data_IF_388462260472
#
_entry.id   IF_388462260472
#
_cell.length_a   1.000
_cell.length_b   1.000
_cell.length_c   1.000
_cell.angle_alpha   90.00
_cell.angle_beta   90.00
_cell.angle_gamma   90.00
#
_symmetry.space_group_name_H-M   'P 1'
#
loop_
_entity.id
_entity.type
_entity.pdbx_description
1 polymer ?
#
# COMPACT_ATOMS: atom_id res chain seq x y z
N UNK A 1 -14.45 -45.92 -1.06
CA UNK A 1 -13.11 -45.85 -0.78
C UNK A 1 -12.27 -46.92 -1.92
N UNK A 2 -11.19 -46.50 -2.23
CA UNK A 2 -10.02 -45.46 -2.60
C UNK A 2 -10.21 -44.88 -3.75
N UNK A 3 -9.79 -43.61 -4.33
CA UNK A 3 -8.01 -43.40 -3.91
C UNK A 3 -8.27 -41.76 -4.38
N UNK A 4 -7.30 -40.96 -3.87
CA UNK A 4 -7.16 -39.63 -3.84
C UNK A 4 -6.25 -39.66 -5.12
N UNK A 5 -6.16 -38.76 -6.08
CA UNK A 5 -5.01 -38.45 -7.11
C UNK A 5 -4.22 -37.33 -6.07
N UNK A 6 -2.98 -37.67 -6.69
CA UNK A 6 -1.83 -37.56 -5.89
C UNK A 6 -1.85 -35.97 -6.02
N UNK A 7 -0.86 -35.55 -4.66
CA UNK A 7 -0.69 -34.09 -4.76
C UNK A 7 0.72 -33.82 -5.89
N UNK A 8 0.28 -33.57 -6.97
CA UNK A 8 1.35 -33.05 -7.58
C UNK A 8 1.91 -31.49 -6.70
N UNK A 9 3.11 -31.83 -7.27
CA UNK A 9 3.94 -30.94 -7.03
C UNK A 9 4.24 -29.81 -8.12
N UNK A 10 3.80 -28.44 -7.37
CA UNK A 10 3.51 -26.95 -7.70
C UNK A 10 5.05 -26.79 -7.04
N UNK A 11 5.87 -26.82 -7.76
CA UNK A 11 7.55 -26.76 -7.65
C UNK A 11 7.51 -25.12 -7.02
N UNK A 12 8.64 -24.97 -6.10
CA UNK A 12 8.37 -24.21 -4.95
C UNK A 12 8.55 -22.97 -6.17
N UNK A 13 7.10 -21.66 -6.07
CA UNK A 13 7.54 -20.47 -6.58
C UNK A 13 7.86 -19.79 -5.35
N UNK A 14 9.44 -19.29 -5.45
CA UNK A 14 10.19 -18.06 -4.52
C UNK A 14 9.38 -17.02 -4.81
N UNK A 15 8.35 -16.89 -3.64
CA UNK A 15 7.64 -15.56 -3.61
C UNK A 15 8.61 -14.39 -4.12
N UNK A 16 7.70 -13.72 -5.03
CA UNK A 16 8.43 -12.63 -5.91
C UNK A 16 7.73 -11.63 -5.07
N UNK A 17 8.71 -10.93 -4.53
CA UNK A 17 8.63 -9.21 -4.02
C UNK A 17 7.92 -8.49 -4.69
N UNK A 18 6.87 -7.95 -4.41
CA UNK A 18 6.29 -6.61 -4.71
C UNK A 18 6.97 -5.44 -4.28
N UNK A 19 7.59 -4.31 -5.79
CA UNK A 19 8.30 -3.07 -4.91
C UNK A 19 7.79 -2.29 -5.23
N UNK A 20 7.31 -1.44 -3.46
CA UNK A 20 7.65 -0.19 -3.33
C UNK A 20 8.15 0.83 -3.29
N UNK A 21 8.30 1.97 -3.63
CA UNK A 21 9.11 3.33 -3.63
C UNK A 21 8.43 4.18 -2.84
N UNK A 22 9.42 5.16 -2.19
CA UNK A 22 8.98 6.11 -1.38
C UNK A 22 9.41 7.33 -2.21
N UNK A 23 8.92 8.32 -2.75
CA UNK A 23 9.60 9.73 -3.36
C UNK A 23 9.21 10.94 -2.17
N UNK A 24 10.18 12.02 -1.86
CA UNK A 24 9.80 13.10 -1.16
C UNK A 24 10.06 14.19 -1.79
N UNK A 25 8.90 15.07 -2.13
CA UNK A 25 9.39 16.52 -2.71
C UNK A 25 10.01 17.29 -1.96
N UNK A 26 10.93 17.77 -2.19
CA UNK A 26 11.05 19.08 -1.89
C UNK A 26 10.33 20.89 -2.15
N UNK A 27 10.62 21.66 -1.83
CA UNK A 27 10.05 23.27 -2.27
C UNK A 27 10.90 23.39 -3.08
N UNK A 28 12.23 23.65 -3.12
CA UNK A 28 12.95 23.48 -4.45
C UNK A 28 13.21 22.76 -5.35
N UNK A 29 12.22 21.65 -4.99
CA UNK A 29 12.17 20.60 -6.56
C UNK A 29 13.65 19.54 -6.35
N UNK A 30 14.47 19.25 -5.17
CA UNK A 30 14.90 18.77 -5.39
C UNK A 30 14.02 17.09 -4.94
N UNK A 31 14.11 16.40 -5.62
CA UNK A 31 13.15 14.59 -5.40
C UNK A 31 14.67 13.78 -4.98
N UNK A 32 13.89 13.25 -3.95
CA UNK A 32 14.74 12.23 -3.08
C UNK A 32 13.88 11.04 -3.18
N UNK A 33 14.06 10.23 -4.21
CA UNK A 33 13.83 8.61 -3.85
C UNK A 33 14.33 7.72 -3.25
N UNK A 34 13.38 6.95 -2.69
CA UNK A 34 14.77 5.96 -1.89
C UNK A 34 14.77 4.73 -2.73
N UNK A 35 15.83 4.74 -3.39
CA UNK A 35 16.05 3.76 -4.42
C UNK A 35 15.94 2.11 -4.23
N UNK A 36 16.21 0.98 -4.68
CA UNK A 36 16.20 0.10 -3.66
C UNK A 36 17.40 -0.87 -3.66
N UNK A 37 18.15 -0.48 -4.59
CA UNK A 37 19.67 -1.02 -4.28
C UNK A 37 20.62 0.45 -4.26
N UNK A 38 21.17 0.36 -2.94
CA UNK A 38 22.74 0.83 -2.09
C UNK A 38 23.62 0.72 -2.84
N UNK A 39 23.63 1.48 -3.93
CA UNK A 39 24.71 1.98 -4.58
C UNK A 39 25.45 3.09 -3.72
N UNK A 40 25.86 3.71 -2.89
CA UNK A 40 26.52 4.62 -2.22
C UNK A 40 26.63 5.99 -2.78
N UNK A 41 25.41 6.51 -2.97
CA UNK A 41 25.07 7.64 -3.03
C UNK A 41 25.17 8.91 -2.09
N UNK A 42 26.57 9.96 -1.99
CA UNK A 42 26.75 10.98 -1.26
C UNK A 42 25.19 11.87 -1.38
N UNK A 43 24.12 11.40 -0.27
CA UNK A 43 22.99 12.14 -0.02
C UNK A 43 22.84 12.41 1.32
N UNK A 44 22.43 13.59 1.54
CA UNK A 44 22.03 14.35 2.91
C UNK A 44 20.87 13.56 3.76
N UNK A 45 20.93 12.15 3.13
CA UNK A 45 19.48 11.32 3.83
C UNK A 45 20.22 10.11 4.54
N UNK A 46 20.66 10.16 6.03
CA UNK A 46 21.20 8.66 6.35
C UNK A 46 20.08 7.33 6.11
N UNK A 47 20.49 6.97 5.12
CA UNK A 47 19.72 5.67 4.46
C UNK A 47 20.11 4.39 5.28
N UNK A 48 19.81 3.59 6.29
CA UNK A 48 20.09 2.77 6.81
C UNK A 48 18.87 1.44 6.67
N UNK A 49 19.73 0.18 6.02
CA UNK A 49 19.29 -1.22 5.55
C UNK A 49 19.55 -1.72 7.07
N UNK A 50 18.14 -2.75 6.96
CA UNK A 50 18.15 -3.79 8.14
C UNK A 50 17.88 -5.27 7.66
N UNK A 51 18.09 -6.29 7.65
CA UNK A 51 17.85 -7.26 7.24
C UNK A 51 17.16 -8.07 8.70
N UNK A 52 16.15 -8.75 8.30
CA UNK A 52 15.85 -9.84 9.29
C UNK A 52 14.99 -11.05 8.39
N UNK A 53 15.62 -12.25 8.23
CA UNK A 53 15.24 -13.27 8.05
C UNK A 53 13.99 -13.25 6.82
N UNK A 54 14.51 -12.87 5.17
CA UNK A 54 13.74 -13.16 4.22
C UNK A 54 13.13 -11.45 3.47
N UNK A 55 12.87 -9.98 4.87
CA UNK A 55 12.28 -9.41 4.58
C UNK A 55 13.40 -8.10 5.35
N UNK A 56 13.26 -7.24 4.35
CA UNK A 56 14.16 -5.80 4.23
C UNK A 56 12.92 -5.10 4.43
N UNK A 57 13.98 -4.10 5.86
CA UNK A 57 13.09 -2.50 5.49
C UNK A 57 13.99 -1.21 5.58
N UNK A 58 13.60 -0.92 4.28
CA UNK A 58 14.55 0.43 4.13
C UNK A 58 14.11 1.85 5.12
N UNK A 59 15.11 1.64 5.59
CA UNK A 59 14.58 3.18 6.32
C UNK A 59 15.25 4.33 6.07
N UNK A 60 14.84 5.67 5.53
CA UNK A 60 15.69 6.68 5.17
C UNK A 60 15.15 7.84 6.80
N UNK A 61 15.71 8.63 6.87
CA UNK A 61 15.65 9.80 8.06
C UNK A 61 15.99 10.77 7.29
N UNK A 62 15.01 11.76 7.01
CA UNK A 62 14.64 13.09 6.09
C UNK A 62 14.60 14.12 7.43
N UNK A 63 15.82 14.90 6.98
CA UNK A 63 15.64 16.24 7.94
C UNK A 63 15.33 17.71 6.97
N UNK A 64 14.40 18.31 6.88
CA UNK A 64 14.35 19.87 5.91
C UNK A 64 15.17 20.99 6.66
N UNK A 65 15.86 21.07 6.38
CA UNK A 65 16.18 22.45 6.38
C UNK A 65 15.70 23.42 6.25
N UNK A 66 15.62 24.43 7.08
CA UNK A 66 15.29 26.09 7.22
C UNK A 66 15.36 26.93 5.54
N UNK A 67 14.41 26.59 4.54
CA UNK A 67 14.69 27.28 3.32
C UNK A 67 13.23 27.58 3.06
N UNK A 68 12.14 28.32 2.84
CA UNK A 68 10.75 29.01 2.70
C UNK A 68 9.78 28.82 3.39
N UNK A 69 9.56 29.87 4.68
CA UNK A 69 8.36 30.27 5.01
C UNK A 69 7.14 30.42 3.96
N UNK A 70 6.40 30.09 3.90
CA UNK A 70 5.07 30.69 3.94
C UNK A 70 4.01 29.87 4.26
N UNK A 71 3.12 30.34 4.92
CA UNK A 71 1.49 30.02 5.40
C UNK A 71 1.62 28.71 5.97
N UNK A 72 1.79 28.60 7.51
CA UNK A 72 0.61 27.40 8.49
C UNK A 72 0.84 26.12 8.09
N UNK A 73 2.10 25.60 8.62
CA UNK A 73 2.26 24.04 8.79
C UNK A 73 3.43 24.27 9.63
N UNK A 74 2.98 23.47 10.88
CA UNK A 74 4.18 23.48 12.23
C UNK A 74 4.57 21.23 11.50
N UNK A 75 5.76 21.57 10.28
CA UNK A 75 6.09 20.62 10.07
C UNK A 75 7.13 20.11 11.17
N UNK A 76 7.27 19.16 11.34
CA UNK A 76 8.65 18.77 12.53
C UNK A 76 9.97 18.66 11.58
N UNK A 77 10.88 19.53 11.95
CA UNK A 77 12.31 19.66 11.03
C UNK A 77 12.89 18.05 10.70
N UNK A 78 12.25 17.37 11.46
CA UNK A 78 12.40 15.79 10.58
C UNK A 78 10.96 14.78 10.14
N UNK A 79 11.54 13.89 9.51
CA UNK A 79 10.37 13.03 9.55
C UNK A 79 11.07 11.27 9.08
N UNK A 80 10.52 10.19 9.08
CA UNK A 80 11.24 8.97 9.11
C UNK A 80 10.49 8.78 7.93
N UNK A 81 10.88 7.76 6.92
CA UNK A 81 10.15 7.24 6.09
C UNK A 81 10.83 5.77 6.36
N UNK A 82 9.69 4.80 5.91
CA UNK A 82 10.31 3.16 6.33
C UNK A 82 9.32 2.86 4.99
N UNK A 83 10.36 2.27 4.18
CA UNK A 83 10.28 1.54 2.85
C UNK A 83 10.09 -0.25 3.67
N UNK A 84 8.62 -1.47 3.82
CA UNK A 84 8.26 -2.30 3.60
C UNK A 84 8.95 -3.05 2.55
N UNK A 85 9.43 -4.01 2.40
CA UNK A 85 9.86 -5.09 1.08
C UNK A 85 9.90 -6.59 1.59
N UNK A 86 8.73 -6.79 1.50
CA UNK A 86 8.36 -7.84 2.33
C UNK A 86 7.29 -8.80 0.64
N UNK A 87 6.75 -10.52 1.03
CA UNK A 87 5.76 -10.83 0.47
C UNK A 87 4.71 -10.84 1.53
N UNK A 88 3.28 -10.84 0.86
CA UNK A 88 2.45 -11.56 1.90
C UNK A 88 2.39 -12.74 2.12
N UNK A 89 1.65 -13.33 2.77
CA UNK A 89 1.03 -14.50 2.88
C UNK A 89 -0.34 -14.83 1.78
N UNK A 90 -0.01 -15.64 1.02
CA UNK A 90 -0.29 -15.55 -0.26
C UNK A 90 -2.34 -16.06 -0.29
N UNK A 91 -3.22 -15.36 -0.42
CA UNK A 91 -4.37 -15.58 -0.48
C UNK A 91 -4.76 -15.55 1.00
N UNK A 92 -4.15 -15.19 1.86
CA UNK A 92 -5.05 -15.77 3.47
C UNK A 92 -4.42 -14.01 3.94
N UNK A 93 -5.64 -13.50 4.18
CA UNK A 93 -6.20 -12.45 4.88
C UNK A 93 -5.10 -12.27 6.25
N UNK A 94 -5.83 -12.94 7.21
CA UNK A 94 -5.55 -12.87 8.31
C UNK A 94 -4.12 -12.91 8.56
N UNK A 95 -3.29 -13.98 8.22
CA UNK A 95 -1.88 -14.23 8.11
C UNK A 95 -1.68 -13.29 7.67
N UNK A 96 -1.51 -12.11 6.90
CA UNK A 96 -1.31 -11.54 6.22
C UNK A 96 -1.71 -9.80 6.87
N UNK A 97 -2.45 -9.96 7.91
CA UNK A 97 -3.16 -9.06 8.58
C UNK A 97 -1.99 -9.23 10.17
N UNK A 98 -1.73 -10.34 9.98
CA UNK A 98 -0.57 -10.87 11.17
C UNK A 98 0.72 -10.00 10.87
N UNK A 99 1.15 -10.28 9.71
CA UNK A 99 2.74 -9.77 8.99
C UNK A 99 2.28 -8.52 8.79
N UNK A 100 1.48 -7.87 8.77
CA UNK A 100 1.02 -6.37 8.30
C UNK A 100 1.47 -6.09 9.81
N UNK A 101 0.90 -5.90 11.31
CA UNK A 101 1.27 -5.55 12.37
C UNK A 101 2.64 -5.76 12.58
N UNK A 102 3.30 -7.39 12.82
CA UNK A 102 4.97 -7.42 13.04
C UNK A 102 5.71 -6.93 12.52
N UNK A 103 5.33 -6.22 10.65
CA UNK A 103 6.68 -5.75 10.18
C UNK A 103 6.55 -4.01 10.48
N UNK A 104 5.19 -3.19 10.90
CA UNK A 104 4.36 -2.24 10.86
C UNK A 104 5.67 -1.79 12.32
N UNK A 105 5.20 -2.89 13.62
CA UNK A 105 5.96 -2.57 14.59
C UNK A 105 7.11 -2.93 14.91
N UNK A 106 8.12 -4.09 13.94
CA UNK A 106 9.61 -4.09 13.81
C UNK A 106 9.89 -2.44 12.50
N UNK A 107 9.85 -1.77 11.99
CA UNK A 107 9.69 -0.52 11.07
C UNK A 107 9.43 0.48 12.36
N UNK A 108 8.44 0.55 12.88
CA UNK A 108 8.33 1.63 13.91
C UNK A 108 9.78 1.42 15.03
N UNK A 109 9.78 0.42 15.50
CA UNK A 109 10.98 0.41 16.78
C UNK A 109 11.97 0.95 15.74
N UNK A 110 12.22 0.12 14.75
CA UNK A 110 13.51 0.61 13.84
C UNK A 110 13.94 2.06 14.32
N UNK A 111 12.83 3.19 13.24
CA UNK A 111 12.22 4.37 13.06
C UNK A 111 13.17 4.94 14.38
N UNK A 112 12.21 4.73 15.43
CA UNK A 112 12.05 5.30 16.62
C UNK A 112 13.61 5.17 17.13
N UNK A 113 14.18 4.35 17.15
CA UNK A 113 16.01 4.49 17.42
C UNK A 113 16.74 5.59 16.74
N UNK A 114 16.00 5.68 15.76
CA UNK A 114 16.80 6.55 14.47
C UNK A 114 16.49 8.38 14.81
N UNK A 115 15.56 8.06 15.54
CA UNK A 115 14.29 9.90 15.44
C UNK A 115 15.14 10.61 16.67
N UNK A 116 15.21 11.99 16.57
CA UNK A 116 15.94 12.56 17.41
C UNK A 116 15.02 13.01 18.74
N UNK A 117 13.85 13.16 18.19
CA UNK A 117 12.77 13.06 19.61
C UNK A 117 11.35 11.72 19.23
N UNK A 118 11.05 11.58 20.29
CA UNK A 118 9.80 10.50 19.86
C UNK A 118 8.94 11.22 19.43
N UNK A 119 8.90 12.83 18.83
CA UNK A 119 7.54 13.53 18.57
C UNK A 119 8.03 13.02 16.62
N UNK A 120 8.92 12.50 16.30
CA UNK A 120 9.12 12.59 15.06
C UNK A 120 7.72 11.94 14.08
N UNK A 121 7.43 12.29 13.43
CA UNK A 121 6.72 11.98 12.36
C UNK A 121 7.40 10.47 11.42
N UNK A 122 6.29 9.22 11.36
CA UNK A 122 6.77 8.05 10.86
C UNK A 122 5.84 8.07 9.62
N UNK A 123 6.07 7.43 8.36
CA UNK A 123 5.62 7.22 7.04
C UNK A 123 6.05 5.78 7.33
N UNK A 124 5.03 4.68 6.97
CA UNK A 124 5.44 3.15 6.87
C UNK A 124 5.18 2.91 5.79
N UNK A 125 5.21 2.90 4.56
CA UNK A 125 4.89 2.27 3.08
C UNK A 125 4.89 0.44 2.96
N UNK A 126 4.51 0.14 2.69
CA UNK A 126 4.04 -1.26 2.48
C UNK A 126 3.70 -1.70 0.46
N UNK A 127 4.17 -2.40 0.07
CA UNK A 127 3.89 -3.01 -1.13
C UNK A 127 2.88 -2.77 -1.65
N UNK A 128 2.67 -2.70 -3.38
CA UNK A 128 1.25 -2.92 -4.28
C UNK A 128 0.89 -4.33 -3.80
N UNK A 129 -0.81 -4.31 -3.42
CA UNK A 129 -1.37 -5.92 -3.16
C UNK A 129 -0.66 -6.59 -2.20
N UNK A 130 -0.55 -6.24 -1.25
CA UNK A 130 0.38 -6.92 0.15
C UNK A 130 -0.87 -7.46 1.18
N UNK A 131 -2.32 -7.21 1.14
CA UNK A 131 -2.99 -7.20 1.31
C UNK A 131 -4.15 -8.71 0.47
N UNK A 132 -4.21 -10.10 0.71
CA UNK A 132 -4.28 -10.89 0.05
C UNK A 132 -2.89 -11.69 -1.06
N UNK A 133 -2.95 -10.81 -1.82
CA UNK A 133 -2.03 -11.07 -2.83
C UNK A 133 -1.49 -10.22 -4.39
N UNK A 134 -0.05 -9.63 -4.85
CA UNK A 134 -0.89 -10.02 -5.91
C UNK A 134 -0.69 -11.26 -7.07
N UNK A 135 -1.52 -11.80 -7.78
CA UNK A 135 -1.68 -12.98 -8.51
C UNK A 135 -0.83 -13.13 -9.43
N UNK A 136 0.08 -12.80 -9.23
CA UNK A 136 1.52 -13.55 -10.40
C UNK A 136 0.78 -14.80 -10.69
N UNK A 137 1.12 -15.31 -12.24
CA UNK A 137 1.10 -16.55 -13.06
C UNK A 137 -0.39 -17.26 -12.94
N UNK A 138 -1.74 -16.65 -12.15
CA UNK A 138 -2.37 -16.50 -12.06
C UNK A 138 -3.69 -16.16 -13.64
N UNK A 139 -3.71 -16.75 -14.35
CA UNK A 139 -4.73 -16.43 -15.45
C UNK A 139 -6.09 -16.73 -15.48
N UNK A 140 -6.44 -17.58 -14.24
CA UNK A 140 -7.97 -17.48 -13.10
C UNK A 140 -8.75 -18.48 -14.61
N UNK A 141 -8.08 -19.14 -15.31
CA UNK A 141 -8.57 -19.88 -16.70
C UNK A 141 -9.54 -19.11 -17.16
N UNK A 142 -9.30 -17.61 -17.75
CA UNK A 142 -10.43 -17.03 -18.45
C UNK A 142 -9.24 -17.34 -19.66
N UNK A 143 -10.20 -17.40 -20.80
CA UNK A 143 -9.86 -16.66 -22.43
C UNK A 143 -10.52 -16.53 -22.97
N UNK A 144 -10.77 -15.90 -24.16
CA UNK A 144 -12.26 -15.72 -25.35
C UNK A 144 -12.59 -16.62 -25.03
N UNK A 145 -14.05 -15.89 -24.92
CA UNK A 145 -15.53 -17.30 -24.89
C UNK A 145 -15.34 -18.24 -24.18
N UNK A 146 -14.25 -18.97 -22.64
CA UNK A 146 -14.39 -19.93 -22.14
C UNK A 146 -13.81 -19.52 -20.53
N UNK A 147 -14.35 -20.27 -19.63
CA UNK A 147 -14.14 -20.12 -18.24
C UNK A 147 -13.80 -21.54 -17.72
N UNK A 148 -12.61 -21.74 -16.85
CA UNK A 148 -12.41 -23.32 -16.46
C UNK A 148 -13.38 -23.35 -15.11
N UNK A 149 -13.60 -24.42 -14.95
CA UNK A 149 -14.12 -24.18 -13.29
C UNK A 149 -12.82 -24.21 -12.14
N UNK A 150 -11.99 -24.22 -12.53
CA UNK A 150 -10.58 -24.66 -11.57
C UNK A 150 -10.60 -23.27 -11.09
N UNK A 151 -10.38 -22.39 -12.44
CA UNK A 151 -10.34 -20.86 -12.71
C UNK A 151 -11.23 -20.26 -12.07
N UNK A 152 -12.33 -20.38 -11.61
CA UNK A 152 -13.33 -19.81 -11.23
C UNK A 152 -13.34 -20.26 -9.51
N UNK A 153 -13.15 -21.12 -9.00
CA UNK A 153 -12.58 -21.39 -8.00
C UNK A 153 -11.53 -20.58 -6.94
N UNK A 154 -9.77 -20.41 -8.35
CA UNK A 154 -9.04 -19.89 -7.20
C UNK A 154 -9.79 -18.11 -7.58
N UNK A 155 -10.63 -17.47 -8.41
CA UNK A 155 -10.82 -16.32 -8.05
C UNK A 155 -11.65 -16.11 -6.87
N UNK A 156 -12.65 -17.18 -6.92
CA UNK A 156 -13.44 -17.24 -5.10
C UNK A 156 -12.63 -17.22 -4.21
N UNK A 157 -11.43 -18.20 -4.16
CA UNK A 157 -10.45 -17.75 -3.02
C UNK A 157 -9.57 -16.67 -3.19
N UNK A 158 -9.49 -15.77 -3.95
CA UNK A 158 -9.24 -14.46 -4.21
C UNK A 158 -9.50 -13.29 -3.70
N UNK A 159 -11.12 -13.34 -4.18
CA UNK A 159 -12.08 -12.92 -3.55
C UNK A 159 -12.46 -12.84 -2.02
N UNK A 160 -12.26 -14.18 -1.15
CA UNK A 160 -12.50 -14.38 -0.41
C UNK A 160 -11.65 -13.55 0.58
N UNK A 161 -9.90 -13.59 0.13
CA UNK A 161 -9.08 -13.13 0.72
C UNK A 161 -8.93 -11.39 0.63
N UNK A 162 -9.68 -10.92 -0.47
CA UNK A 162 -9.48 -9.75 -0.62
C UNK A 162 -10.00 -8.82 0.36
N UNK A 163 -10.02 -7.15 1.07
CA UNK A 163 -10.63 -6.31 1.79
C UNK A 163 -11.15 -5.94 1.79
N UNK A 164 -12.29 -5.35 2.35
CA UNK A 164 -13.79 -5.05 2.16
C UNK A 164 -13.38 -3.62 2.47
N UNK A 165 -12.84 -2.95 1.72
CA UNK A 165 -12.58 -1.40 2.11
C UNK A 165 -14.06 -0.36 2.74
N UNK A 166 -14.55 -0.49 1.73
CA UNK A 166 -15.90 -0.11 2.33
C UNK A 166 -16.57 -0.27 3.74
N UNK A 167 -16.31 -1.32 4.27
CA UNK A 167 -16.83 -1.38 5.75
C UNK A 167 -15.73 -1.24 6.95
N UNK A 168 -15.32 0.25 6.86
CA UNK A 168 -14.26 1.03 7.51
C UNK A 168 -14.49 0.24 9.14
N UNK A 169 -15.52 0.18 9.84
CA UNK A 169 -15.89 -0.47 11.27
C UNK A 169 -15.89 -1.91 11.14
N UNK A 170 -15.26 -2.85 9.72
CA UNK A 170 -15.65 -4.40 9.53
C UNK A 170 -14.33 -4.83 10.22
N UNK A 171 -14.42 -6.16 10.44
CA UNK A 171 -12.89 -6.63 11.15
C UNK A 171 -11.23 -6.74 10.74
N UNK A 172 -11.76 -6.61 9.28
CA UNK A 172 -10.43 -6.39 8.01
C UNK A 172 -9.76 -4.86 8.56
N UNK A 173 -10.34 -3.85 8.35
CA UNK A 173 -10.65 -2.44 8.12
C UNK A 173 -10.04 -2.00 9.47
N UNK A 174 -10.36 -2.74 11.13
CA UNK A 174 -10.37 -2.23 11.81
C UNK A 174 -9.07 -2.69 12.67
N UNK A 175 -8.74 -4.17 11.89
CA UNK A 175 -7.13 -4.26 12.31
C UNK A 175 -5.71 -3.67 11.68
N UNK A 176 -6.20 -3.37 10.44
CA UNK A 176 -5.26 -2.18 9.31
C UNK A 176 -5.30 -1.08 9.88
N UNK A 177 -6.40 -0.18 10.90
CA UNK A 177 -6.75 0.69 11.31
C UNK A 177 -5.56 0.86 12.69
N UNK A 178 -5.50 -0.04 13.33
CA UNK A 178 -5.08 -0.24 14.49
C UNK A 178 -3.68 -0.48 14.13
N UNK A 179 -3.14 -1.08 13.95
CA UNK A 179 -1.96 -0.84 13.38
C UNK A 179 -1.06 0.70 13.00
N UNK A 180 -2.18 1.26 12.02
CA UNK A 180 -1.50 2.86 12.61
C UNK A 180 -1.37 3.27 13.35
N UNK A 181 -2.93 3.06 14.23
CA UNK A 181 -2.64 3.52 15.99
C UNK A 181 -2.14 3.56 16.65
N UNK A 182 -2.01 2.03 16.89
CA UNK A 182 -0.90 1.41 17.67
C UNK A 182 0.22 1.98 17.50
N UNK A 183 0.74 2.09 16.15
CA UNK A 183 2.55 2.55 16.10
C UNK A 183 2.62 4.13 16.35
N UNK A 184 1.68 4.53 16.54
CA UNK A 184 1.66 5.73 15.94
C UNK A 184 2.45 6.33 14.86
N UNK A 185 1.38 5.80 13.69
CA UNK A 185 2.41 5.64 12.25
C UNK A 185 1.41 6.23 11.05
N UNK A 186 2.16 7.11 10.58
CA UNK A 186 0.89 7.25 8.90
C UNK A 186 1.55 5.97 8.13
N UNK A 187 0.14 5.10 8.05
CA UNK A 187 0.33 3.85 7.24
C UNK A 187 0.11 4.11 5.87
N UNK A 188 0.63 3.82 4.46
CA UNK A 188 0.26 3.64 3.37
C UNK A 188 0.76 2.14 2.93
N UNK A 189 -1.08 1.02 2.37
CA UNK A 189 -0.66 -0.37 2.36
C UNK A 189 -1.71 -0.60 1.00
N UNK A 190 -0.76 -1.27 -0.11
CA UNK A 190 -1.64 -2.22 -0.81
C UNK A 190 -2.82 -3.04 -0.65
N UNK A 191 -3.76 -3.09 -0.95
CA UNK A 191 -4.49 -4.35 -0.53
C UNK A 191 -5.57 -4.13 -2.06
N UNK A 192 -6.16 -5.44 -2.41
CA UNK A 192 -6.85 -6.07 -2.74
C UNK A 192 -8.00 -5.90 -2.28
N UNK A 193 -9.29 -4.77 -3.34
CA UNK A 193 -10.24 -4.06 -2.21
C UNK A 193 -11.59 -5.29 -3.46
N UNK A 194 -12.27 -5.86 -2.12
CA UNK A 194 -13.82 -6.60 -2.25
C UNK A 194 -14.36 -5.39 -2.24
N UNK A 195 -16.06 -5.61 -2.65
CA UNK A 195 -17.37 -4.76 -2.73
C UNK A 195 -18.45 -5.97 -2.44
N UNK A 196 -18.15 -6.43 -1.97
CA UNK A 196 -19.52 -7.47 -1.45
C UNK A 196 -19.78 -7.14 -0.21
N UNK A 197 -19.30 -6.32 0.82
CA UNK A 197 -20.00 -6.12 2.19
C UNK A 197 -20.80 -4.79 2.06
N UNK A 198 -21.52 -4.55 3.08
CA UNK A 198 -22.27 -3.07 2.91
C UNK A 198 -21.23 -1.97 3.18
N UNK A 199 -21.36 -0.71 3.17
CA UNK A 199 -20.80 0.08 3.71
C UNK A 199 -20.95 0.94 4.95
N UNK A 200 -20.31 0.96 5.91
CA UNK A 200 -20.39 1.21 7.02
C UNK A 200 -19.26 2.30 7.68
N UNK A 201 -19.55 3.18 8.85
CA UNK A 201 -18.32 4.16 9.30
C UNK A 201 -18.46 5.44 8.38
N UNK A 202 -17.07 5.68 7.73
CA UNK A 202 -16.75 7.00 6.88
C UNK A 202 -17.49 6.12 5.46
N UNK A 203 -18.24 7.09 5.14
CA UNK A 203 -18.81 6.87 3.37
C UNK A 203 -17.29 6.71 2.56
N UNK A 204 -17.34 5.83 1.73
CA UNK A 204 -16.20 5.27 0.28
C UNK A 204 -16.26 6.80 -0.12
N UNK A 205 -17.04 8.01 -0.72
CA UNK A 205 -16.83 9.05 -1.18
C UNK A 205 -15.89 10.07 -0.72
N UNK A 206 -16.22 10.07 0.89
CA UNK A 206 -15.32 10.82 1.76
C UNK A 206 -13.80 10.65 1.79
N UNK A 207 -13.32 9.85 1.43
CA UNK A 207 -11.63 9.00 1.33
C UNK A 207 -11.55 8.54 0.15
N UNK A 208 -12.15 8.37 -0.67
CA UNK A 208 -12.06 7.70 -1.71
C UNK A 208 -12.62 7.39 -3.08
N UNK A 209 -13.03 6.23 -3.53
CA UNK A 209 -13.91 6.38 -4.91
C UNK A 209 -15.60 6.52 -4.74
N UNK A 210 -16.40 7.23 -5.87
CA UNK A 210 -17.35 7.26 -6.09
C UNK A 210 -18.11 5.98 -6.31
N UNK A 211 -17.34 5.39 -6.95
CA UNK A 211 -17.50 3.89 -7.71
C UNK A 211 -17.59 2.92 -6.64
N UNK A 212 -18.88 3.19 -6.12
CA UNK A 212 -19.01 1.63 -5.08
C UNK A 212 -18.21 0.08 -5.39
N UNK A 213 -18.59 -0.19 -6.79
CA UNK A 213 -18.48 -1.77 -7.35
C UNK A 213 -19.80 -2.33 -7.35
N UNK A 214 -19.84 -3.65 -7.57
CA UNK A 214 -21.02 -3.98 -7.64
C UNK A 214 -20.23 -5.62 -6.92
N UNK A 215 -21.37 -6.76 -5.75
CA UNK A 215 -21.10 -7.97 -5.59
C UNK A 215 -20.08 -8.71 -6.13
N UNK A 216 -18.77 -9.18 -5.75
CA UNK A 216 -18.05 -9.96 -7.10
C UNK A 216 -16.66 -9.19 -7.58
N UNK A 217 -16.91 -7.88 -7.65
CA UNK A 217 -15.88 -6.58 -7.68
C UNK A 217 -14.73 -7.14 -7.13
N UNK A 218 -13.84 -6.84 -7.71
CA UNK A 218 -12.41 -6.41 -7.01
C UNK A 218 -11.53 -5.74 -7.39
N UNK A 219 -10.70 -4.96 -6.63
CA UNK A 219 -9.71 -3.30 -7.01
C UNK A 219 -8.58 -3.47 -6.38
N UNK A 220 -7.38 -2.92 -7.22
CA UNK A 220 -5.90 -3.00 -6.46
C UNK A 220 -6.21 -2.02 -6.39
N UNK A 221 -5.63 -1.46 -4.70
CA UNK A 221 -6.11 -0.39 -3.82
C UNK A 221 -5.06 0.08 -3.09
N UNK A 222 -4.90 1.64 -2.75
CA UNK A 222 -3.75 1.99 -2.03
C UNK A 222 -4.69 2.59 -1.04
N UNK A 223 -4.04 2.11 0.49
CA UNK A 223 -5.32 3.11 1.54
C UNK A 223 -4.06 3.52 2.18
N UNK A 224 -4.07 4.74 2.67
CA UNK A 224 -3.66 5.94 3.70
C UNK A 224 -4.35 6.07 4.65
N UNK A 225 -4.23 5.70 6.05
CA UNK A 225 -4.37 5.55 7.27
C UNK A 225 -3.55 6.37 8.20
N UNK A 226 -4.23 7.51 8.63
CA UNK A 226 -3.36 8.24 10.03
C UNK A 226 -2.81 7.73 10.78
N UNK A 227 -1.95 8.03 11.60
CA UNK A 227 -1.39 7.86 13.08
C UNK A 227 -2.67 7.69 13.93
N UNK A 228 -4.21 8.16 13.95
CA UNK A 228 -4.78 7.90 14.96
C UNK A 228 -5.94 6.53 14.54
N UNK A 229 -5.29 6.54 13.18
CA UNK A 229 -6.05 5.13 12.36
C UNK A 229 -7.49 5.49 11.85
N UNK A 230 -7.32 6.98 11.06
CA UNK A 230 -8.37 7.32 9.85
C UNK A 230 -8.37 7.06 9.22
N UNK A 231 -8.99 6.38 8.15
CA UNK A 231 -8.62 6.36 6.67
C UNK A 231 -9.01 7.50 6.15
N UNK A 232 -7.97 8.15 5.52
CA UNK A 232 -7.13 9.59 5.32
C UNK A 232 -7.60 9.31 3.75
N UNK A 233 -6.93 8.52 3.04
CA UNK A 233 -7.44 8.04 1.33
C UNK A 233 -7.39 6.69 1.28
N UNK A 234 -8.22 6.27 -0.18
CA UNK A 234 -8.57 5.08 -0.36
C UNK A 234 -8.46 4.88 -2.14
N UNK A 235 -7.10 5.30 -2.84
CA UNK A 235 -6.35 4.95 -4.46
C UNK A 235 -6.93 3.76 -5.44
N UNK A 236 -7.67 3.36 -5.70
CA UNK A 236 -8.28 2.33 -6.82
C UNK A 236 -7.07 2.83 -7.86
N UNK A 237 -6.48 1.87 -8.37
CA UNK A 237 -6.02 1.37 -9.42
C UNK A 237 -6.58 1.95 -10.75
N UNK A 238 -6.13 3.16 -11.51
CA UNK A 238 -7.09 3.47 -12.95
C UNK A 238 -7.13 2.92 -13.61
N UNK A 239 -5.85 2.36 -13.79
CA UNK A 239 -6.41 1.38 -15.06
C UNK A 239 -5.32 0.09 -15.29
N UNK A 240 -5.69 -1.06 -14.64
CA UNK A 240 -5.00 -2.34 -14.86
C UNK A 240 -4.79 -2.59 -15.88
N UNK A 241 -3.21 -2.98 -15.75
CA UNK A 241 -2.35 -3.06 -16.87
C UNK A 241 -2.30 -4.50 -17.58
N UNK A 242 -2.76 -4.38 -19.05
CA UNK A 242 -2.50 -5.44 -19.66
C UNK A 242 -3.49 -6.73 -19.00
N UNK A 243 -3.12 -8.35 -18.83
CA UNK A 243 -3.94 -8.76 -18.31
C UNK A 243 -4.62 -8.81 -16.67
N UNK A 244 -4.38 -8.16 -16.08
CA UNK A 244 -5.17 -7.53 -14.65
C UNK A 244 -6.32 -7.14 -15.11
N UNK A 245 -6.51 -6.68 -16.17
CA UNK A 245 -8.18 -5.91 -16.82
C UNK A 245 -8.91 -7.33 -16.60
N UNK A 246 -8.41 -8.34 -16.69
CA UNK A 246 -9.36 -9.61 -16.42
C UNK A 246 -9.65 -9.83 -15.56
N UNK A 247 -8.70 -8.87 -14.12
CA UNK A 247 -9.11 -9.59 -12.73
C UNK A 247 -9.47 -8.20 -11.83
N UNK A 248 -9.26 -6.94 -12.18
CA UNK A 248 -9.37 -6.02 -11.38
C UNK A 248 -10.10 -4.97 -11.75
N UNK A 249 -10.96 -4.05 -11.30
CA UNK A 249 -11.97 -3.09 -11.83
C UNK A 249 -10.81 -1.56 -11.87
N UNK A 250 -11.28 -0.95 -12.79
CA UNK A 250 -10.55 0.36 -12.93
C UNK A 250 -11.28 1.25 -11.78
N UNK A 251 -10.27 2.11 -11.27
CA UNK A 251 -9.97 3.14 -10.83
C UNK A 251 -11.03 4.82 -11.39
N UNK A 252 -11.47 5.64 -10.51
CA UNK A 252 -12.32 6.97 -11.07
C UNK A 252 -11.72 8.48 -10.93
N UNK A 253 -10.37 7.77 -10.46
CA UNK A 253 -9.23 9.47 -10.37
C UNK A 253 -9.86 9.61 -8.66
N UNK A 254 -10.89 10.09 -8.47
CA UNK A 254 -11.53 10.33 -7.65
C UNK A 254 -10.39 10.50 -6.08
N UNK A 255 -10.15 8.93 -5.94
CA UNK A 255 -9.24 8.63 -4.93
C UNK A 255 -7.63 8.63 -5.16
N UNK A 256 -7.02 9.38 -6.14
CA UNK A 256 -6.05 9.79 -6.11
C UNK A 256 -6.01 11.34 -5.08
N UNK A 257 -5.56 10.97 -3.91
CA UNK A 257 -5.51 12.07 -2.96
C UNK A 257 -4.32 12.48 -2.13
N UNK A 258 -4.14 13.60 -2.20
CA UNK A 258 -2.79 14.06 -1.38
C UNK A 258 -3.44 14.56 0.01
N UNK A 259 -3.02 14.21 1.01
CA UNK A 259 -3.84 14.08 2.72
C UNK A 259 -3.30 14.95 3.66
N UNK A 260 -2.99 15.70 4.30
CA UNK A 260 -2.12 16.30 5.16
C UNK A 260 -2.23 15.18 6.90
N UNK A 261 -0.35 15.46 6.79
CA UNK A 261 -0.29 14.25 7.42
C UNK A 261 0.82 14.93 8.81
N UNK A 262 1.04 14.58 9.69
CA UNK A 262 2.16 15.00 10.54
C UNK A 262 3.33 15.38 9.36
N UNK A 263 3.98 13.91 8.91
CA UNK A 263 4.92 14.40 8.05
C UNK A 263 4.94 15.28 6.98
N UNK A 264 3.87 15.97 6.67
CA UNK A 264 3.56 16.84 5.74
C UNK A 264 2.69 16.18 4.33
N UNK A 265 2.64 16.73 3.77
CA UNK A 265 1.55 16.06 2.40
C UNK A 265 2.07 14.63 1.84
N UNK A 266 0.78 13.73 2.03
CA UNK A 266 0.86 12.04 1.62
C UNK A 266 0.15 11.95 0.28
N UNK A 267 0.97 11.21 -0.95
CA UNK A 267 0.05 10.73 -2.02
C UNK A 267 0.46 9.56 -2.37
N UNK A 268 -0.43 8.47 -2.93
CA UNK A 268 0.09 7.15 -3.24
C UNK A 268 -0.71 7.22 -4.60
N UNK A 269 0.50 6.90 -5.63
CA UNK A 269 0.31 6.23 -6.87
C UNK A 269 0.38 4.89 -7.18
N UNK A 270 -0.07 3.93 -7.97
CA UNK A 270 0.05 2.65 -8.09
C UNK A 270 0.80 2.04 -9.36
N UNK A 271 1.59 1.37 -8.87
CA UNK A 271 2.79 0.72 -10.40
C UNK A 271 2.93 1.69 -11.39
N UNK A 272 2.51 1.57 -13.11
CA UNK A 272 2.59 1.96 -14.07
C UNK A 272 1.67 3.52 -14.15
N UNK A 273 1.00 3.85 -13.15
CA UNK A 273 0.46 5.24 -12.80
C UNK A 273 1.19 6.38 -12.48
N UNK A 274 2.90 5.89 -12.00
CA UNK A 274 3.74 7.17 -12.14
C UNK A 274 4.07 7.69 -13.09
N UNK A 275 4.28 7.00 -14.27
CA UNK A 275 3.91 7.30 -15.69
C UNK A 275 3.22 7.83 -16.95
N UNK A 276 2.11 7.14 -16.35
CA UNK A 276 0.55 7.24 -16.91
C UNK A 276 -0.04 8.35 -16.92
N UNK A 277 -0.32 9.83 -18.04
CA UNK A 277 -0.30 11.07 -17.71
C UNK A 277 -2.47 11.22 -17.54
N UNK A 278 -2.28 11.57 -16.29
CA UNK A 278 -3.60 11.95 -15.81
C UNK A 278 -3.86 13.25 -15.48
N UNK A 279 -4.70 14.46 -15.89
CA UNK A 279 -5.36 15.55 -14.93
C UNK A 279 -5.54 15.61 -13.53
N UNK A 280 -6.35 14.55 -13.22
CA UNK A 280 -6.55 14.79 -11.29
C UNK A 280 -5.26 14.37 -10.88
N UNK A 281 -4.48 13.39 -11.33
CA UNK A 281 -3.37 13.23 -10.83
C UNK A 281 -2.54 13.91 -10.91
N UNK A 282 -2.32 14.65 -11.93
CA UNK A 282 -1.43 16.10 -12.06
C UNK A 282 -1.60 17.13 -10.78
N UNK A 283 -3.09 17.84 -11.04
CA UNK A 283 -3.62 18.46 -9.84
C UNK A 283 -2.86 18.32 -8.41
N UNK A 284 -3.57 16.94 -8.15
CA UNK A 284 -3.02 16.48 -6.53
C UNK A 284 -1.53 16.64 -6.68
N UNK A 285 -0.71 16.07 -7.34
CA UNK A 285 0.91 15.56 -6.93
C UNK A 285 0.92 17.39 -7.22
N UNK A 286 0.74 18.01 -7.38
CA UNK A 286 1.19 19.01 -7.29
C UNK A 286 1.23 20.02 -5.27
N UNK A 287 0.73 19.05 -5.11
CA UNK A 287 0.90 19.47 -3.26
C UNK A 287 1.41 18.62 -2.11
N UNK A 288 1.92 17.49 -2.93
CA UNK A 288 2.70 16.12 -2.77
C UNK A 288 4.14 17.11 -2.02
N UNK A 289 4.40 16.21 -0.93
CA UNK A 289 5.52 16.52 0.11
C UNK A 289 6.23 14.63 0.22
N UNK A 290 5.60 13.96 0.15
CA UNK A 290 5.84 12.72 0.36
C UNK A 290 4.90 11.29 -0.45
#
# INVERSE_FOLDING_TARGET
MPSHPAAEKFGGQRGQRSLGYLRVCTSAGATYTIPQHLERANTPAHILSSHHQHSRIVIARVSCSETMASATMSTSDEVILCCVQDTPVSFDLQASLDKLSKLARGATTKARALASSPSVPIVVLFPEAFLSAYPRGLDFGAKIGSRTPEGRTWFGRYHASSVPVCDTEGSEMRAIRNVAKENGITLVVGVIERCDRPETGKKRAEYGSKVVGGTGSIYCTALTISETGEVLASHRKLMPTGTERLVWGQGDGQGIRVVPTPAGNVGAVICWEVSTPDPEKAIQLQKLTI
#
